data_IF_995615417214
#
_entry.id   IF_995615417214
#
_cell.length_a   1.000
_cell.length_b   1.000
_cell.length_c   1.000
_cell.angle_alpha   90.00
_cell.angle_beta   90.00
_cell.angle_gamma   90.00
#
_symmetry.space_group_name_H-M   'P 1'
#
loop_
_entity.id
_entity.type
_entity.pdbx_description
1 polymer ?
#
# COMPACT_ATOMS: atom_id res chain seq x y z
N UNK A 1 13.10 12.64 8.31
CA UNK A 1 11.77 11.95 8.30
C UNK A 1 11.04 12.63 7.38
N UNK A 2 10.21 11.92 6.83
CA UNK A 2 9.48 12.22 5.28
C UNK A 2 7.82 11.86 6.26
N UNK A 3 6.72 13.58 6.09
CA UNK A 3 5.53 13.50 6.36
C UNK A 3 5.09 12.41 5.63
N UNK A 4 3.71 12.55 6.15
CA UNK A 4 2.95 11.50 5.62
C UNK A 4 1.63 12.43 5.11
N UNK A 5 1.52 12.00 3.63
CA UNK A 5 0.65 12.91 3.13
C UNK A 5 -0.98 12.30 3.13
N UNK A 6 -1.85 13.28 2.69
CA UNK A 6 -2.83 12.21 3.09
C UNK A 6 -3.50 12.52 1.61
N UNK A 7 -4.06 12.01 1.01
CA UNK A 7 -4.60 11.92 -0.59
C UNK A 7 -6.21 10.99 -0.43
N UNK A 8 -6.52 10.49 -1.54
CA UNK A 8 -7.42 9.99 -1.65
C UNK A 8 -7.88 9.41 -2.80
N UNK A 9 -8.20 8.01 -2.75
CA UNK A 9 -8.48 6.98 -4.36
C UNK A 9 -9.78 6.80 -4.51
N UNK A 10 -10.20 6.81 -5.91
CA UNK A 10 -11.88 6.09 -6.08
C UNK A 10 -12.03 4.39 -6.22
N UNK A 11 -12.67 3.75 -5.49
CA UNK A 11 -12.59 2.89 -5.81
C UNK A 11 -13.66 2.27 -6.15
N UNK A 12 -14.24 1.94 -7.41
CA UNK A 12 -15.58 1.31 -7.86
C UNK A 12 -16.92 2.54 -6.83
N UNK A 13 -16.25 3.14 -7.16
CA UNK A 13 -17.19 4.96 -6.77
C UNK A 13 -17.63 5.47 -5.36
N UNK A 14 -16.27 5.12 -4.67
CA UNK A 14 -16.04 5.02 -3.30
C UNK A 14 -14.98 5.63 -3.21
N UNK A 15 -15.20 6.71 -2.57
CA UNK A 15 -14.10 7.48 -2.12
C UNK A 15 -13.34 6.56 -0.79
N UNK A 16 -11.89 6.36 -1.18
CA UNK A 16 -10.76 5.73 0.16
C UNK A 16 -9.87 6.94 0.35
N UNK A 17 -9.78 7.60 1.66
CA UNK A 17 -8.99 8.01 2.46
C UNK A 17 -7.70 7.45 2.60
N UNK A 18 -6.55 8.33 2.02
CA UNK A 18 -5.34 7.31 2.00
C UNK A 18 -3.97 8.11 2.70
N UNK A 19 -2.79 7.26 2.63
CA UNK A 19 -2.23 7.97 3.48
C UNK A 19 -0.63 7.47 2.46
N UNK A 20 0.11 8.41 2.16
CA UNK A 20 1.47 8.35 1.67
C UNK A 20 2.53 8.47 2.54
N UNK A 21 3.79 7.43 2.25
CA UNK A 21 4.57 7.90 2.85
C UNK A 21 6.30 7.77 1.76
N UNK A 22 6.92 8.12 2.25
CA UNK A 22 8.51 7.95 1.71
C UNK A 22 8.93 6.95 2.85
N UNK A 23 9.26 5.92 2.54
CA UNK A 23 10.58 5.29 3.50
C UNK A 23 11.88 5.07 2.96
N UNK A 24 13.00 5.65 4.02
CA UNK A 24 13.97 5.85 3.28
C UNK A 24 15.31 4.76 4.24
N UNK A 25 16.03 3.94 3.73
CA UNK A 25 16.64 3.14 3.95
C UNK A 25 18.50 4.01 3.86
N UNK A 26 19.93 3.79 4.04
CA UNK A 26 20.77 4.36 3.49
C UNK A 26 20.69 4.04 1.83
N UNK A 27 20.71 2.98 1.28
CA UNK A 27 20.26 2.31 -0.02
C UNK A 27 19.10 2.01 -0.68
N UNK A 28 18.09 2.54 -0.66
CA UNK A 28 16.40 2.13 -0.87
C UNK A 28 15.80 2.99 -0.21
N UNK A 29 14.82 3.27 -1.45
CA UNK A 29 13.36 4.59 -0.93
C UNK A 29 12.17 4.08 -1.79
N UNK A 30 11.45 3.64 -0.91
CA UNK A 30 9.89 2.92 -1.38
C UNK A 30 8.81 4.23 -1.28
N UNK A 31 8.15 4.40 -1.98
CA UNK A 31 6.91 5.18 -1.66
C UNK A 31 5.96 4.06 -1.22
N UNK A 32 5.16 4.28 -0.20
CA UNK A 32 4.26 3.85 -0.06
C UNK A 32 2.64 4.43 -0.01
N UNK A 33 1.51 4.18 -0.22
CA UNK A 33 0.37 4.52 -0.28
C UNK A 33 -1.07 3.66 0.02
N UNK A 34 -1.57 3.90 1.37
CA UNK A 34 -2.38 2.71 2.35
C UNK A 34 -3.69 3.45 2.34
N UNK A 35 -4.61 2.74 2.38
CA UNK A 35 -6.09 3.18 3.02
C UNK A 35 -7.38 2.34 2.59
N UNK A 36 -8.19 2.27 3.28
CA UNK A 36 -9.17 1.29 3.89
C UNK A 36 -10.43 2.37 4.41
N UNK A 37 -11.65 1.73 3.59
CA UNK A 37 -12.44 2.30 4.17
C UNK A 37 -13.58 1.56 5.30
N UNK A 38 -12.88 0.22 5.52
CA UNK A 38 -12.88 -0.36 6.77
C UNK A 38 -13.84 -2.05 6.56
N UNK A 39 -14.14 -2.35 7.70
CA UNK A 39 -14.64 -3.83 7.52
C UNK A 39 -16.35 -3.12 6.91
N UNK A 40 -16.43 -1.74 7.54
CA UNK A 40 -18.10 -1.59 7.06
C UNK A 40 -17.98 -0.94 6.79
N UNK A 41 -16.97 0.11 6.00
CA UNK A 41 -17.20 1.30 5.03
C UNK A 41 -17.39 1.03 3.49
N UNK A 42 -17.56 1.94 2.61
CA UNK A 42 -18.16 2.20 1.50
C UNK A 42 -19.89 1.93 1.53
N UNK A 43 -20.17 0.97 0.75
CA UNK A 43 -21.33 0.78 0.18
C UNK A 43 -21.78 -0.95 1.31
N UNK A 44 -23.03 -0.64 1.43
CA UNK A 44 -23.53 -1.96 2.03
C UNK A 44 -23.69 -3.20 1.16
N UNK A 45 -23.69 -2.73 0.07
CA UNK A 45 -23.78 -4.13 -0.58
C UNK A 45 -23.01 -4.34 -1.18
N UNK A 46 -21.23 -3.74 -1.24
CA UNK A 46 -20.29 -4.38 -1.55
C UNK A 46 -18.76 -4.57 -0.42
N UNK A 47 -19.00 -4.06 0.65
CA UNK A 47 -18.46 -4.02 1.38
C UNK A 47 -16.64 -2.94 1.64
N UNK A 48 -16.06 -3.00 2.16
CA UNK A 48 -14.98 -2.20 1.74
C UNK A 48 -14.09 -1.93 1.02
N UNK A 49 -13.95 -0.59 1.06
CA UNK A 49 -12.48 -0.56 -0.36
C UNK A 49 -11.08 -0.39 0.39
N UNK A 50 -10.44 -0.96 -0.43
CA UNK A 50 -8.81 -1.15 0.20
C UNK A 50 -8.03 -0.52 -1.10
N UNK A 51 -7.38 0.20 -0.29
CA UNK A 51 -5.88 0.73 -1.49
C UNK A 51 -4.82 0.33 -0.92
N UNK A 52 -3.66 -0.34 -1.80
CA UNK A 52 -2.45 -0.30 -1.77
C UNK A 52 -1.42 -0.09 -2.80
N UNK A 53 -0.34 0.93 -2.68
CA UNK A 53 0.83 1.27 -4.13
C UNK A 53 1.71 1.04 -3.05
N UNK A 54 2.58 0.39 -3.31
CA UNK A 54 4.12 0.29 -3.50
C UNK A 54 5.21 0.56 -4.85
N UNK A 55 5.39 1.44 -4.21
CA UNK A 55 6.63 2.38 -5.30
C UNK A 55 7.75 1.73 -5.01
N UNK A 56 8.83 1.46 -5.96
CA UNK A 56 10.03 1.46 -6.00
C UNK A 56 10.77 2.98 -6.48
N UNK A 57 11.29 3.50 -5.39
CA UNK A 57 11.84 5.25 -5.84
C UNK A 57 13.66 5.11 -6.11
N UNK A 58 14.05 3.59 -5.16
CA UNK A 58 15.37 3.78 -5.82
C UNK A 58 15.80 2.73 -4.70
N UNK A 59 16.67 1.53 -5.43
CA UNK A 59 16.84 0.79 -4.57
C UNK A 59 16.90 -0.90 -5.13
N UNK A 60 17.41 -2.36 -4.93
CA UNK A 60 17.45 -3.08 -5.68
C UNK A 60 16.27 -4.25 -5.44
N UNK A 61 15.37 -3.72 -6.26
CA UNK A 61 14.23 -4.57 -5.82
C UNK A 61 13.79 -4.61 -7.52
N UNK A 62 13.04 -6.11 -7.55
CA UNK A 62 12.37 -6.57 -8.44
C UNK A 62 11.15 -6.77 -8.44
N UNK A 63 10.44 -6.13 -9.39
CA UNK A 63 9.01 -6.30 -9.52
C UNK A 63 8.23 -6.70 -11.03
N UNK A 64 7.52 -7.91 -10.66
CA UNK A 64 7.17 -9.20 -11.70
C UNK A 64 5.98 -8.80 -11.39
N UNK A 65 5.12 -8.62 -12.62
CA UNK A 65 3.65 -9.09 -13.18
C UNK A 65 3.14 -10.41 -13.21
N UNK A 66 2.35 -10.99 -12.44
CA UNK A 66 2.03 -12.62 -12.95
C UNK A 66 1.20 -12.87 -13.56
N UNK A 67 0.76 -13.21 -14.58
CA UNK A 67 -0.23 -13.02 -16.02
C UNK A 67 -0.78 -14.46 -15.61
N UNK A 68 -2.09 -14.74 -16.32
CA UNK A 68 -2.86 -15.49 -16.84
C UNK A 68 -2.38 -16.11 -18.24
N UNK A 69 -2.59 -16.99 -18.91
CA UNK A 69 -2.75 -17.19 -20.33
C UNK A 69 -3.36 -16.19 -21.45
N UNK A 70 -4.33 -15.29 -20.84
CA UNK A 70 -5.15 -14.45 -21.53
C UNK A 70 -4.49 -13.04 -21.05
N UNK A 71 -3.43 -12.91 -20.61
CA UNK A 71 -2.79 -11.52 -20.01
C UNK A 71 -3.12 -11.13 -18.78
N UNK A 72 -4.33 -11.28 -18.25
CA UNK A 72 -4.66 -10.95 -17.44
C UNK A 72 -3.82 -10.88 -16.06
N UNK A 73 -3.47 -9.77 -14.91
CA UNK A 73 -2.44 -9.49 -14.47
C UNK A 73 -3.39 -10.16 -13.12
N UNK A 74 -3.05 -11.17 -12.35
CA UNK A 74 -3.64 -12.19 -11.21
C UNK A 74 -2.34 -11.90 -10.39
N UNK A 75 -1.05 -11.29 -10.25
CA UNK A 75 -0.37 -11.03 -8.85
C UNK A 75 0.59 -10.46 -9.33
N UNK A 76 1.55 -9.87 -8.09
CA UNK A 76 2.71 -9.37 -8.45
C UNK A 76 3.98 -9.78 -6.97
N UNK A 77 4.89 -10.40 -7.92
CA UNK A 77 6.19 -10.67 -7.33
C UNK A 77 7.06 -8.96 -6.93
N UNK A 78 7.60 -9.65 -5.43
CA UNK A 78 8.56 -8.49 -4.92
C UNK A 78 9.75 -9.29 -4.48
N UNK A 79 10.57 -8.98 -5.22
CA UNK A 79 12.07 -9.51 -5.00
C UNK A 79 13.02 -8.53 -4.53
N UNK A 80 14.15 -8.44 -3.52
CA UNK A 80 14.71 -7.20 -3.19
C UNK A 80 15.98 -7.95 -2.57
N UNK A 81 17.41 -7.23 -2.77
CA UNK A 81 18.32 -7.79 -2.44
C UNK A 81 19.45 -6.78 -1.27
N UNK A 82 19.93 -6.92 -0.47
CA UNK A 82 20.89 -6.62 0.84
C UNK A 82 19.79 -5.86 1.67
N UNK A 83 19.86 -5.79 2.79
CA UNK A 83 20.02 -5.74 4.28
C UNK A 83 18.99 -3.96 4.29
N UNK A 84 19.63 -2.70 3.51
CA UNK A 84 18.93 -1.87 3.18
C UNK A 84 17.64 -2.10 2.48
N UNK A 85 17.22 -2.85 1.71
CA UNK A 85 16.06 -2.94 0.75
C UNK A 85 14.80 -3.72 1.78
N UNK A 86 15.36 -5.04 2.67
CA UNK A 86 14.47 -5.87 2.90
C UNK A 86 14.17 -4.76 4.18
N UNK A 87 14.77 -3.64 4.95
CA UNK A 87 14.75 -3.00 5.80
C UNK A 87 13.32 -1.87 5.79
N UNK A 88 13.63 -1.23 4.71
CA UNK A 88 12.70 -0.21 3.65
C UNK A 88 11.69 -0.67 3.24
N UNK A 89 11.41 -2.27 2.31
CA UNK A 89 10.49 -3.50 2.43
C UNK A 89 9.63 -3.28 3.93
N UNK A 90 10.24 -4.00 4.83
CA UNK A 90 9.45 -3.79 6.21
C UNK A 90 8.84 -2.42 6.80
N UNK A 91 9.43 -1.41 6.61
CA UNK A 91 8.86 -0.08 7.07
C UNK A 91 7.82 0.45 6.01
N UNK A 92 7.65 0.44 4.51
CA UNK A 92 6.77 0.31 3.95
C UNK A 92 5.37 -0.91 4.54
N UNK A 93 5.57 -2.39 4.54
CA UNK A 93 4.78 -2.80 4.80
C UNK A 93 3.88 -2.76 6.51
N UNK A 94 4.90 -2.10 7.64
CA UNK A 94 4.34 -1.89 8.70
C UNK A 94 3.59 -0.93 8.72
N UNK A 95 3.67 0.52 7.91
CA UNK A 95 3.21 1.62 7.45
C UNK A 95 1.83 1.52 6.70
N UNK A 96 1.85 0.54 5.52
CA UNK A 96 0.18 -0.01 5.19
C UNK A 96 -0.08 -0.42 6.70
N UNK A 97 0.12 -1.41 7.09
CA UNK A 97 -0.84 -2.42 8.35
C UNK A 97 -1.54 -1.27 9.32
N UNK A 98 -0.56 -0.37 9.69
CA UNK A 98 -1.20 1.04 10.37
C UNK A 98 -1.85 1.60 9.90
N UNK A 99 -1.81 2.00 9.10
CA UNK A 99 -2.56 2.75 8.05
C UNK A 99 -4.15 2.45 8.46
N UNK A 100 -4.26 1.23 7.54
CA UNK A 100 -5.04 -0.07 7.55
C UNK A 100 -5.74 -0.01 9.03
N UNK A 101 -5.43 -0.67 10.43
CA UNK A 101 -5.93 -0.94 11.52
C UNK A 101 -6.20 0.82 12.28
N UNK A 102 -5.21 1.36 11.68
CA UNK A 102 -5.90 3.08 12.42
C UNK A 102 -7.30 2.69 11.96
N UNK A 103 -7.30 3.10 10.83
CA UNK A 103 -8.61 2.97 9.98
C UNK A 103 -10.08 2.87 10.19
N UNK A 104 -9.36 1.41 10.45
CA UNK A 104 -10.79 0.24 11.05
C UNK A 104 -11.27 0.54 12.42
N UNK A 105 -10.10 1.23 13.38
CA UNK A 105 -10.46 1.45 14.53
C UNK A 105 -11.39 2.72 14.59
N UNK A 106 -11.18 3.53 13.92
CA UNK A 106 -11.77 4.65 13.58
C UNK A 106 -13.39 4.51 13.45
N UNK A 107 -13.31 3.81 12.63
CA UNK A 107 -14.97 3.50 11.84
C UNK A 107 -15.58 2.91 13.24
N UNK A 108 -15.01 2.69 14.48
CA UNK A 108 -15.87 1.95 15.44
C UNK A 108 -16.61 3.29 16.36
N UNK A 109 -16.19 4.24 16.01
CA UNK A 109 -16.43 5.47 16.45
C UNK A 109 -17.59 6.23 15.97
#
# INVERSE_FOLDING_TARGET
MYAIRESAQKINGVVVDTFERQVHTEDAVLRVEAGTTGPTGGDRTSGSRTFLDLTVLYGDFLLEPECEENGKVIGIRISSCGDDSLEALMKALDFSLHAYVDQCNGEDD
#
